data_IF_624456804293
#
_entry.id   IF_624456804293
#
_cell.length_a   1.000
_cell.length_b   1.000
_cell.length_c   1.000
_cell.angle_alpha   90.00
_cell.angle_beta   90.00
_cell.angle_gamma   90.00
#
_symmetry.space_group_name_H-M   'P 1'
#
loop_
_entity.id
_entity.type
_entity.pdbx_description
1 polymer ?
#
# COMPACT_ATOMS: atom_id res chain seq x y z
N UNK A 1 -8.37 -25.84 6.98
CA UNK A 1 -7.36 -25.69 7.62
C UNK A 1 -6.99 -24.21 7.49
N UNK A 2 -6.53 -23.80 8.37
CA UNK A 2 -5.87 -22.12 8.25
C UNK A 2 -4.13 -21.83 7.95
N UNK A 3 -3.99 -20.96 7.33
CA UNK A 3 -2.60 -21.09 7.06
C UNK A 3 -1.92 -21.02 8.36
N UNK A 4 -2.03 -20.65 9.21
CA UNK A 4 -1.46 -20.89 10.26
C UNK A 4 -1.03 -22.61 11.12
N UNK A 5 -2.01 -23.60 10.65
CA UNK A 5 -2.05 -24.45 10.92
C UNK A 5 -1.20 -25.36 10.24
N UNK A 6 -1.27 -24.93 8.74
CA UNK A 6 -0.44 -25.24 7.77
C UNK A 6 1.25 -25.18 7.97
N UNK A 7 1.58 -23.83 8.43
CA UNK A 7 2.80 -23.86 8.69
C UNK A 7 3.31 -24.38 10.00
N UNK A 8 2.60 -24.82 11.35
CA UNK A 8 2.69 -25.37 12.45
C UNK A 8 3.34 -26.80 11.83
N UNK A 9 1.96 -27.30 11.16
CA UNK A 9 2.26 -28.76 10.78
C UNK A 9 3.42 -28.79 10.15
N UNK A 10 4.15 -28.09 9.02
CA UNK A 10 5.04 -28.33 8.28
C UNK A 10 6.67 -28.21 9.15
N UNK A 11 6.44 -27.25 10.15
CA UNK A 11 7.65 -26.59 10.90
C UNK A 11 7.91 -28.51 11.67
N UNK A 12 6.94 -29.17 12.19
CA UNK A 12 6.93 -30.00 13.16
C UNK A 12 7.38 -31.08 12.39
N UNK A 13 7.54 -31.33 10.97
CA UNK A 13 7.95 -32.44 10.37
C UNK A 13 9.84 -32.20 10.22
N UNK A 14 9.79 -31.15 10.13
CA UNK A 14 11.46 -30.45 10.27
C UNK A 14 12.31 -30.96 11.19
N UNK A 15 13.31 -31.82 10.58
CA UNK A 15 14.90 -32.22 11.71
C UNK A 15 15.00 -31.06 12.77
N UNK A 16 16.10 -30.92 13.54
CA UNK A 16 16.89 -30.23 14.58
C UNK A 16 17.32 -29.03 13.47
N UNK A 17 18.42 -29.42 12.61
CA UNK A 17 18.60 -28.59 11.65
C UNK A 17 18.28 -27.17 10.80
N UNK A 18 16.91 -28.21 10.01
CA UNK A 18 16.15 -27.37 9.73
C UNK A 18 15.07 -26.43 10.53
N UNK A 19 14.72 -26.94 11.92
CA UNK A 19 13.81 -26.05 12.59
C UNK A 19 14.76 -24.48 12.83
N UNK A 20 16.10 -25.03 13.24
CA UNK A 20 17.06 -23.58 13.20
C UNK A 20 17.03 -22.64 11.97
N UNK A 21 17.58 -23.49 11.26
CA UNK A 21 17.26 -22.37 9.94
C UNK A 21 16.00 -21.56 9.79
N UNK A 22 15.06 -22.02 9.75
CA UNK A 22 13.80 -21.50 9.98
C UNK A 22 13.63 -20.26 11.05
N UNK A 23 14.09 -20.90 12.54
CA UNK A 23 14.18 -19.79 13.23
C UNK A 23 15.36 -18.58 12.69
N UNK A 24 16.61 -18.56 12.21
CA UNK A 24 17.02 -17.52 11.89
C UNK A 24 16.47 -16.80 10.65
N UNK A 25 16.28 -17.67 9.50
CA UNK A 25 15.06 -16.75 8.49
C UNK A 25 14.14 -15.99 9.34
N UNK A 26 13.57 -16.10 10.21
CA UNK A 26 12.72 -15.77 11.49
C UNK A 26 13.23 -14.19 11.68
N UNK A 27 14.66 -14.07 12.54
CA UNK A 27 14.85 -13.11 12.59
C UNK A 27 15.84 -12.44 11.78
N UNK A 28 15.62 -13.15 10.72
CA UNK A 28 15.85 -11.89 9.40
C UNK A 28 14.54 -10.88 9.04
N UNK A 29 13.56 -11.34 9.30
CA UNK A 29 12.01 -10.72 8.60
C UNK A 29 12.44 -9.08 9.44
N UNK A 30 11.92 -8.50 8.55
CA UNK A 30 11.68 -6.59 9.26
C UNK A 30 10.41 -7.20 10.25
N UNK A 31 10.78 -6.14 11.05
CA UNK A 31 9.24 -5.83 11.57
C UNK A 31 7.92 -5.89 11.30
N UNK A 32 6.60 -6.50 11.44
CA UNK A 32 5.32 -6.29 10.41
C UNK A 32 5.62 -4.29 11.10
N UNK A 33 6.05 -3.62 9.62
CA UNK A 33 5.63 -2.15 9.53
C UNK A 33 3.82 -2.10 10.26
N UNK A 34 3.65 -1.33 11.16
CA UNK A 34 1.89 -1.15 11.09
C UNK A 34 1.55 -0.30 9.73
N UNK A 35 0.41 -0.64 8.79
CA UNK A 35 0.77 -0.30 7.27
C UNK A 35 -0.22 0.94 7.86
N UNK A 36 0.16 2.45 7.05
CA UNK A 36 -0.21 3.92 8.43
C UNK A 36 -1.82 3.22 7.63
N UNK A 37 -2.37 3.77 8.64
CA UNK A 37 -4.03 4.06 8.97
C UNK A 37 -4.46 4.84 7.57
N UNK A 38 -5.10 4.59 6.49
CA UNK A 38 -5.24 5.39 5.50
C UNK A 38 -6.78 5.71 6.32
N UNK A 39 -6.78 7.04 5.90
CA UNK A 39 -7.98 8.22 6.46
C UNK A 39 -9.44 7.24 5.69
N UNK A 40 -10.55 7.63 5.79
CA UNK A 40 -11.85 7.69 5.17
C UNK A 40 -11.71 8.18 4.14
N UNK A 41 -11.23 9.08 3.75
CA UNK A 41 -10.78 9.97 2.43
C UNK A 41 -9.87 9.21 2.23
N UNK A 42 -8.90 9.12 2.33
CA UNK A 42 -7.66 8.08 1.54
C UNK A 42 -8.21 6.97 0.57
N UNK A 43 -8.95 6.37 1.47
CA UNK A 43 -9.51 5.16 1.49
C UNK A 43 -10.69 5.45 -0.46
N UNK A 44 -11.40 5.91 0.44
CA UNK A 44 -12.22 6.96 -0.65
C UNK A 44 -11.48 7.89 -2.33
N UNK A 45 -10.59 8.66 -2.13
CA UNK A 45 -9.73 8.94 -2.99
C UNK A 45 -9.23 7.40 -3.95
N UNK A 46 -8.49 6.75 -3.26
CA UNK A 46 -8.18 5.42 -4.01
C UNK A 46 -9.43 4.73 -4.68
N UNK A 47 -10.42 4.32 -3.97
CA UNK A 47 -11.49 3.92 -5.19
C UNK A 47 -11.79 4.91 -6.40
N UNK A 48 -11.73 6.17 -6.15
CA UNK A 48 -12.07 6.81 -7.02
C UNK A 48 -10.84 7.04 -8.38
N UNK A 49 -9.89 6.78 -7.86
CA UNK A 49 -8.60 6.49 -8.75
C UNK A 49 -8.67 5.34 -9.43
N UNK A 50 -8.94 4.01 -8.88
CA UNK A 50 -9.08 3.18 -9.30
C UNK A 50 -10.34 2.71 -10.19
N UNK A 51 -11.31 3.70 -10.23
CA UNK A 51 -12.68 3.57 -10.93
C UNK A 51 -12.30 4.55 -12.61
N UNK A 52 -11.30 5.82 -12.24
CA UNK A 52 -10.33 6.33 -13.58
C UNK A 52 -9.76 6.00 -14.09
N UNK A 53 -9.09 4.87 -13.51
CA UNK A 53 -7.92 4.22 -14.33
C UNK A 53 -8.68 2.53 -15.40
N UNK A 54 -9.77 2.34 -14.42
CA UNK A 54 -10.58 1.22 -14.91
C UNK A 54 -11.10 1.79 -16.69
N UNK A 55 -11.90 3.29 -16.42
CA UNK A 55 -12.22 3.34 -17.73
C UNK A 55 -11.62 3.83 -18.71
N UNK A 56 -10.26 3.77 -18.70
CA UNK A 56 -9.40 3.81 -19.41
C UNK A 56 -9.33 5.42 -20.13
N UNK A 57 -9.65 6.36 -19.13
CA UNK A 57 -9.34 8.12 -18.97
C UNK A 57 -7.85 8.37 -18.54
N UNK A 58 -7.01 9.13 -19.64
CA UNK A 58 -5.66 9.32 -18.33
C UNK A 58 -6.00 10.43 -17.88
N UNK A 59 -5.35 9.88 -16.42
CA UNK A 59 -5.02 11.04 -15.42
C UNK A 59 -4.19 11.60 -16.03
N UNK A 60 -4.48 13.33 -15.05
CA UNK A 60 -4.51 14.51 -15.72
C UNK A 60 -2.83 14.66 -15.37
N UNK A 61 -2.21 15.61 -16.23
CA UNK A 61 -0.66 16.03 -16.58
C UNK A 61 -0.43 16.48 -15.22
N UNK A 62 0.82 17.19 -14.43
CA UNK A 62 0.83 18.14 -13.76
C UNK A 62 0.38 19.66 -13.94
N UNK A 63 0.69 19.56 -15.50
CA UNK A 63 0.06 20.80 -16.21
C UNK A 63 -1.15 21.23 -16.08
N UNK A 64 -2.24 19.84 -16.18
CA UNK A 64 -3.80 20.13 -16.52
C UNK A 64 -4.11 20.31 -15.01
N UNK A 65 -4.00 19.44 -13.91
CA UNK A 65 -3.84 19.76 -12.50
C UNK A 65 -4.01 20.71 -12.35
N UNK A 66 -2.42 21.82 -12.51
CA UNK A 66 -2.16 23.51 -12.26
C UNK A 66 -3.57 24.30 -12.89
N UNK A 67 -3.75 23.66 -14.28
CA UNK A 67 -4.63 24.43 -15.12
C UNK A 67 -6.05 24.29 -14.00
N UNK A 68 -6.47 23.35 -13.62
CA UNK A 68 -8.30 23.01 -13.18
C UNK A 68 -7.90 23.52 -12.04
N UNK A 69 -6.74 23.71 -11.27
CA UNK A 69 -6.61 24.43 -9.63
C UNK A 69 -7.11 25.52 -10.34
N UNK A 70 -6.12 26.10 -11.18
CA UNK A 70 -6.45 27.77 -11.47
C UNK A 70 -7.64 28.28 -11.99
N UNK A 71 -8.45 27.20 -12.91
CA UNK A 71 -9.79 27.43 -13.33
C UNK A 71 -10.82 27.14 -12.07
N UNK A 72 -10.77 25.85 -11.26
CA UNK A 72 -12.15 25.75 -10.25
C UNK A 72 -12.09 26.34 -8.87
N UNK A 73 -10.72 27.25 -8.53
CA UNK A 73 -10.53 27.65 -7.24
C UNK A 73 -10.25 29.40 -7.99
N UNK A 74 -10.89 30.09 -8.05
CA UNK A 74 -10.45 31.57 -8.33
C UNK A 74 -9.31 31.74 -7.74
N UNK A 75 -8.03 31.92 -8.22
CA UNK A 75 -6.61 31.99 -8.17
C UNK A 75 -6.41 32.22 -6.34
N UNK A 76 -6.21 31.40 -5.53
CA UNK A 76 -4.87 31.89 -4.80
C UNK A 76 -3.81 30.80 -4.68
N UNK A 77 -2.40 31.69 -5.82
CA UNK A 77 -1.65 31.07 -5.89
C UNK A 77 -1.27 31.03 -4.08
N UNK A 78 -1.14 29.76 -4.04
CA UNK A 78 -0.11 29.87 -2.53
C UNK A 78 1.04 28.74 -2.94
N UNK A 79 2.14 29.68 -4.23
CA UNK A 79 3.23 29.06 -4.28
C UNK A 79 4.39 30.18 -4.46
N UNK A 80 3.67 31.46 -4.01
CA UNK A 80 5.23 32.35 -3.81
C UNK A 80 5.63 32.14 -2.70
N UNK A 81 7.02 31.77 -3.20
CA UNK A 81 8.75 31.65 -2.39
C UNK A 81 8.86 33.00 -2.59
#
# INVERSE_FOLDING_TARGET
MTTEELVIEKIRRLNPEQQQQVWEFINTLPEPKEEPEISPLGKRLRELRAEIVASGEPLLSREDLERELAERRGGISTWDE
#
